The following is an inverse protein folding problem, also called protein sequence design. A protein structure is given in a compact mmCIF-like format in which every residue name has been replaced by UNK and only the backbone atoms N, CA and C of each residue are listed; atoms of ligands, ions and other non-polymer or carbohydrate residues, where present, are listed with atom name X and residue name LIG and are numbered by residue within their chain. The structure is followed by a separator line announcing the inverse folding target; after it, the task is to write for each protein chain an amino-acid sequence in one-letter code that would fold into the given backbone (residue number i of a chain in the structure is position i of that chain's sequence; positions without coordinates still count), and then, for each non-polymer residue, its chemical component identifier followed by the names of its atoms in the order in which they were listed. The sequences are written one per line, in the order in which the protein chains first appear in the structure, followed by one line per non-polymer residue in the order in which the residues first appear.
data_IF_586159402588
#
_entry.id   IF_586159402588
#
_cell.length_a   1.000
_cell.length_b   1.000
_cell.length_c   1.000
_cell.angle_alpha   90.00
_cell.angle_beta   90.00
_cell.angle_gamma   90.00
#
_symmetry.space_group_name_H-M   'P 1'
#
loop_
_entity.id
_entity.type
_entity.pdbx_description
1 polymer ?
#
# COMPACT_ATOMS: atom_id res chain seq x y z
N UNK A 1 4.25 -25.20 7.02
CA UNK A 1 5.13 -23.90 7.09
C UNK A 1 4.84 -23.22 7.73
N UNK A 2 5.00 -21.79 8.44
CA UNK A 2 4.21 -20.60 8.73
C UNK A 2 4.70 -19.63 9.08
N UNK A 3 4.01 -18.16 8.42
CA UNK A 3 4.50 -16.72 8.72
C UNK A 3 5.21 -16.70 9.89
N UNK A 4 6.17 -16.31 9.96
CA UNK A 4 6.68 -15.71 11.59
C UNK A 4 7.01 -14.21 11.42
N UNK A 5 7.30 -13.67 10.26
CA UNK A 5 7.35 -12.10 10.24
C UNK A 5 6.82 -11.81 9.25
N UNK A 6 6.44 -10.48 9.51
CA UNK A 6 5.77 -9.54 8.11
C UNK A 6 6.15 -8.08 8.34
N UNK A 7 7.04 -7.49 7.59
CA UNK A 7 7.71 -6.66 7.81
C UNK A 7 6.47 -5.25 6.34
N UNK A 8 6.83 -4.10 6.41
CA UNK A 8 6.43 -3.12 5.58
C UNK A 8 7.29 -1.98 5.05
N UNK A 9 7.23 -1.43 3.80
CA UNK A 9 7.92 -0.48 3.80
C UNK A 9 7.55 0.36 2.85
N UNK A 10 7.22 1.70 3.22
CA UNK A 10 6.72 2.89 2.12
C UNK A 10 8.16 3.61 1.75
N UNK A 11 8.25 2.83 0.19
CA UNK A 11 8.52 3.32 -0.77
C UNK A 11 8.77 4.78 -1.37
N UNK A 12 9.26 5.79 -1.21
CA UNK A 12 8.92 6.99 -2.69
C UNK A 12 10.46 7.07 -2.72
N UNK A 13 10.37 7.17 -3.99
CA UNK A 13 11.80 7.53 -4.76
C UNK A 13 11.40 8.55 -5.70
N UNK A 14 12.41 9.60 -5.82
CA UNK A 14 12.32 11.04 -6.80
C UNK A 14 12.51 10.38 -8.44
N UNK A 15 11.45 10.71 -8.85
CA UNK A 15 12.15 10.75 -10.33
C UNK A 15 12.85 11.12 -11.17
N UNK A 16 13.22 10.46 -12.20
CA UNK A 16 14.58 10.70 -12.38
C UNK A 16 14.63 12.30 -13.11
N UNK A 17 13.66 11.84 -14.11
CA UNK A 17 13.30 13.31 -14.91
C UNK A 17 11.85 13.59 -13.59
N UNK A 18 11.46 15.24 -13.29
CA UNK A 18 10.49 15.47 -12.40
C UNK A 18 9.35 15.70 -13.66
N UNK A 19 8.24 14.71 -13.13
CA UNK A 19 7.13 14.45 -14.20
C UNK A 19 6.49 15.97 -13.91
N UNK A 20 6.26 16.43 -15.09
CA UNK A 20 6.02 18.11 -15.45
C UNK A 20 4.67 17.58 -15.34
N UNK A 21 4.07 18.48 -14.44
CA UNK A 21 2.77 18.71 -14.01
C UNK A 21 2.17 19.14 -14.71
N UNK A 22 2.41 20.29 -15.66
CA UNK A 22 1.88 21.20 -16.57
C UNK A 22 2.10 20.85 -18.11
N UNK A 23 2.38 19.53 -18.61
CA UNK A 23 2.68 19.02 -19.97
C UNK A 23 1.30 19.33 -20.54
N UNK A 24 0.16 19.52 -19.61
CA UNK A 24 -1.27 19.82 -20.50
C UNK A 24 -2.03 20.78 -19.61
N UNK A 25 -1.57 21.36 -18.63
CA UNK A 25 -2.53 21.80 -17.61
C UNK A 25 -1.36 23.64 -17.29
N UNK A 26 -2.30 24.05 -17.40
CA UNK A 26 -1.77 26.10 -17.12
C UNK A 26 -2.09 26.29 -16.01
N UNK A 27 -2.57 25.01 -15.07
CA UNK A 27 -2.52 25.44 -13.50
C UNK A 27 -2.61 24.03 -12.48
N UNK A 28 -1.79 24.21 -11.72
CA UNK A 28 -1.58 22.95 -10.95
C UNK A 28 -2.13 23.63 -9.26
N UNK A 29 -2.75 22.66 -8.39
CA UNK A 29 -2.82 22.80 -7.25
C UNK A 29 -1.64 22.03 -6.78
N UNK A 30 -0.93 22.67 -5.75
CA UNK A 30 0.34 21.98 -4.96
C UNK A 30 -0.17 21.76 -3.46
N UNK A 31 -0.06 20.35 -2.68
CA UNK A 31 0.02 19.99 -1.06
C UNK A 31 1.04 19.00 -1.34
N UNK A 32 2.39 20.38 -1.27
CA UNK A 32 3.62 19.66 -0.82
C UNK A 32 3.91 18.87 -2.03
N UNK A 33 4.47 17.25 -1.49
CA UNK A 33 5.07 16.16 -2.47
C UNK A 33 3.82 15.89 -3.66
N UNK A 34 2.64 16.23 -2.97
CA UNK A 34 1.55 15.51 -4.00
C UNK A 34 1.12 17.08 -5.03
N UNK A 35 0.30 16.65 -5.93
CA UNK A 35 -0.81 17.80 -6.43
C UNK A 35 -2.05 17.52 -7.61
N UNK A 36 -2.85 18.30 -7.66
CA UNK A 36 -3.64 17.73 -8.68
C UNK A 36 -3.36 18.77 -9.73
N UNK A 37 -3.83 18.00 -11.18
CA UNK A 37 -3.55 19.12 -12.19
C UNK A 37 -5.25 19.64 -12.32
N UNK A 38 -5.14 21.00 -12.66
CA UNK A 38 -6.61 21.69 -13.34
C UNK A 38 -7.47 21.35 -14.04
N UNK A 39 -7.04 20.28 -14.96
CA UNK A 39 -8.08 19.87 -15.81
C UNK A 39 -8.17 18.11 -15.81
N UNK A 40 -7.40 17.58 -14.41
CA UNK A 40 -7.94 16.13 -14.06
C UNK A 40 -9.01 16.54 -13.18
N UNK A 41 -9.32 17.57 -12.31
CA UNK A 41 -10.42 18.05 -11.50
C UNK A 41 -10.29 17.13 -10.30
N UNK A 42 -9.85 15.82 -10.06
CA UNK A 42 -10.71 15.20 -9.18
C UNK A 42 -9.22 14.18 -8.72
N UNK A 43 -8.67 13.48 -9.05
CA UNK A 43 -7.13 12.99 -8.97
C UNK A 43 -6.14 13.69 -8.44
N UNK A 44 -5.50 13.22 -7.19
CA UNK A 44 -4.27 13.37 -6.83
C UNK A 44 -3.39 12.85 -7.03
N UNK A 45 -2.12 13.44 -7.40
CA UNK A 45 -1.19 12.20 -8.00
C UNK A 45 0.41 12.96 -7.41
N UNK A 46 0.96 11.85 -6.82
CA UNK A 46 3.00 12.14 -6.46
C UNK A 46 3.38 12.26 -7.33
N UNK A 47 4.40 14.13 -6.86
CA UNK A 47 5.89 13.81 -8.09
C UNK A 47 6.81 12.91 -7.42
N UNK A 48 7.06 12.11 -6.79
CA UNK A 48 7.34 10.73 -6.67
C UNK A 48 6.92 9.52 -7.19
N UNK A 49 7.66 8.69 -7.25
CA UNK A 49 6.96 7.13 -7.28
C UNK A 49 7.14 6.53 -5.94
N UNK A 50 5.65 6.22 -5.79
CA UNK A 50 5.69 5.63 -4.67
C UNK A 50 5.03 4.52 -4.42
N UNK A 51 5.46 3.27 -3.61
CA UNK A 51 4.69 2.35 -3.51
C UNK A 51 5.35 1.46 -2.15
N UNK A 52 4.20 0.42 -1.57
CA UNK A 52 4.57 -0.31 -0.41
C UNK A 52 5.09 -1.74 -0.72
N UNK A 53 6.32 -2.01 -0.35
CA UNK A 53 6.59 -3.34 -0.34
C UNK A 53 6.70 -4.33 0.81
N UNK A 54 6.39 -5.38 0.45
CA UNK A 54 5.65 -6.59 1.86
C UNK A 54 7.02 -7.40 1.92
N UNK A 55 7.47 -7.68 3.20
CA UNK A 55 8.47 -8.80 3.20
C UNK A 55 7.93 -9.57 4.19
N UNK A 56 7.86 -11.05 3.60
CA UNK A 56 7.31 -12.12 4.91
C UNK A 56 8.50 -13.12 5.27
N UNK A 57 8.36 -13.58 5.88
CA UNK A 57 9.60 -14.68 6.40
C UNK A 57 8.54 -15.73 7.10
N UNK A 58 8.96 -17.10 7.00
CA UNK A 58 8.43 -17.88 7.62
C UNK A 58 9.07 -18.99 8.46
N UNK A 59 8.96 -20.02 9.26
CA UNK A 59 9.22 -20.53 10.27
C UNK A 59 10.87 -21.97 9.96
N UNK A 60 10.22 -21.76 8.32
CA UNK A 60 11.76 -22.59 7.60
C UNK A 60 12.60 -21.64 6.79
N UNK A 61 12.38 -20.22 7.35
CA UNK A 61 13.57 -19.48 6.63
C UNK A 61 13.10 -18.91 5.57
N UNK A 62 11.91 -19.24 5.13
CA UNK A 62 12.09 -18.96 3.50
C UNK A 62 11.40 -16.84 2.96
N UNK A 63 11.79 -16.26 2.50
CA UNK A 63 11.55 -15.15 2.20
C UNK A 63 10.53 -14.92 1.40
N UNK A 64 9.67 -13.84 0.87
CA UNK A 64 8.75 -13.82 -0.11
C UNK A 64 8.72 -12.33 0.10
N UNK A 65 8.53 -11.75 -1.05
CA UNK A 65 8.66 -10.52 -1.41
C UNK A 65 6.97 -10.01 -2.30
N UNK A 66 6.29 -9.16 -1.81
CA UNK A 66 5.26 -8.41 -2.48
C UNK A 66 5.14 -6.85 -2.43
N UNK A 67 4.57 -6.81 -3.66
CA UNK A 67 4.19 -4.96 -3.87
C UNK A 67 2.82 -4.76 -3.56
N UNK A 68 1.97 -3.73 -3.20
CA UNK A 68 1.23 -3.44 -2.89
C UNK A 68 0.98 -1.73 -3.55
N UNK A 69 0.44 -1.30 -4.74
CA UNK A 69 0.12 -0.86 -5.67
C UNK A 69 -0.37 0.63 -4.56
N UNK A 70 0.59 1.80 -4.14
CA UNK A 70 0.33 3.00 -3.24
C UNK A 70 1.18 4.19 -3.94
N UNK A 71 0.72 4.26 -5.13
CA UNK A 71 1.12 5.71 -6.04
C UNK A 71 0.97 7.11 -5.71
N UNK A 72 0.09 7.27 -4.39
CA UNK A 72 -0.12 8.23 -3.22
C UNK A 72 -0.42 7.46 -2.14
N UNK A 73 0.60 8.29 -1.01
CA UNK A 73 -0.19 7.42 0.55
C UNK A 73 0.34 6.55 0.91
N UNK A 74 1.78 5.69 0.40
CA UNK A 74 2.42 4.63 0.66
C UNK A 74 2.60 4.38 2.16
N UNK A 75 2.58 5.54 3.08
CA UNK A 75 2.56 5.32 4.46
C UNK A 75 1.78 4.72 4.70
N UNK A 76 0.52 5.09 4.28
CA UNK A 76 -1.11 4.55 4.82
C UNK A 76 -1.26 3.17 4.89
N UNK A 77 -0.68 2.35 3.68
CA UNK A 77 -0.64 0.99 3.02
C UNK A 77 0.23 0.63 4.07
N UNK A 78 1.18 1.19 4.20
CA UNK A 78 2.35 0.37 5.20
C UNK A 78 1.84 0.17 6.59
N UNK A 79 1.18 1.62 7.30
CA UNK A 79 0.21 1.06 8.50
C UNK A 79 -0.85 -0.15 8.45
N UNK A 80 -1.73 0.35 7.22
CA UNK A 80 -2.82 -0.81 7.29
C UNK A 80 -2.07 -1.97 7.26
N UNK A 81 -0.85 -2.30 6.48
CA UNK A 81 -0.06 -3.82 6.71
C UNK A 81 -0.34 -4.10 8.11
N UNK A 82 0.71 -3.05 8.61
CA UNK A 82 1.72 -3.17 10.29
C UNK A 82 0.06 -3.61 11.12
N UNK A 83 -0.46 -2.87 11.41
CA UNK A 83 -1.52 -2.81 12.21
C UNK A 83 -2.79 -4.01 12.23
N UNK A 84 -3.62 -3.98 10.61
CA UNK A 84 -4.64 -4.81 10.37
C UNK A 84 -3.66 -5.86 9.46
N UNK A 85 -3.17 -6.32 8.89
CA UNK A 85 -2.90 -7.80 7.53
C UNK A 85 -2.04 -8.64 8.94
N UNK A 86 -0.74 -7.87 9.24
CA UNK A 86 0.06 -8.59 10.15
C UNK A 86 -0.69 -9.49 10.63
N UNK A 87 -1.46 -9.46 11.94
CA UNK A 87 -1.96 -9.52 13.31
C UNK A 87 -2.61 -11.17 12.73
N UNK A 88 -3.33 -10.73 10.97
CA UNK A 88 -4.58 -11.78 11.01
C UNK A 88 -3.57 -12.70 10.27
N UNK A 89 -2.58 -12.57 9.37
CA UNK A 89 -1.84 -13.65 8.72
C UNK A 89 -0.04 -14.37 9.48
N UNK A 90 0.06 -13.84 10.78
CA UNK A 90 1.30 -14.82 11.85
C UNK A 90 0.42 -15.95 11.70
N UNK A 91 1.48 -16.96 11.93
CA UNK A 91 1.54 -17.96 12.41
C UNK A 91 -0.05 -19.06 10.99
N UNK A 92 0.21 -18.19 10.13
CA UNK A 92 -0.72 -18.88 9.03
C UNK A 92 0.12 -19.40 8.21
N UNK A 93 -0.15 -20.71 7.62
CA UNK A 93 0.30 -21.00 5.92
C UNK A 93 0.56 -20.09 5.11
N UNK A 94 1.43 -19.97 4.70
CA UNK A 94 1.58 -18.82 2.98
C UNK A 94 1.20 -19.54 2.40
N UNK A 95 0.80 -21.14 2.16
CA UNK A 95 -0.01 -21.64 0.77
C UNK A 95 -1.70 -21.63 0.85
N UNK A 96 -1.81 -20.56 1.89
CA UNK A 96 -3.46 -21.04 2.41
C UNK A 96 -4.05 -19.55 1.57
N UNK A 97 -3.73 -19.22 0.16
CA UNK A 97 -3.36 -17.81 -0.18
C UNK A 97 -4.93 -17.26 -0.50
N UNK A 98 -6.16 -18.13 -0.97
CA UNK A 98 -7.59 -17.58 -0.79
C UNK A 98 -8.00 -17.17 0.36
N UNK A 99 -7.75 -18.37 1.37
CA UNK A 99 -8.33 -17.97 2.77
C UNK A 99 -8.05 -17.05 3.15
N UNK A 100 -6.70 -16.69 3.47
CA UNK A 100 -5.96 -15.47 4.18
C UNK A 100 -6.36 -14.13 3.57
N UNK A 101 -5.89 -13.95 1.94
CA UNK A 101 -6.95 -13.05 1.21
C UNK A 101 -8.44 -12.46 1.53
N UNK A 102 -8.83 -13.83 1.78
CA UNK A 102 -10.51 -13.08 2.47
C UNK A 102 -10.82 -13.06 3.78
N UNK A 103 -9.75 -13.33 4.37
CA UNK A 103 -9.60 -13.05 5.65
C UNK A 103 -9.78 -11.64 6.14
N UNK A 104 -8.85 -11.57 5.45
CA UNK A 104 -7.97 -9.73 4.99
C UNK A 104 -9.23 -9.30 4.90
N UNK A 105 -10.06 -9.04 3.74
CA UNK A 105 -11.13 -8.41 3.07
C UNK A 105 -12.06 -7.99 3.83
N UNK A 106 -12.56 -9.28 4.73
CA UNK A 106 -13.57 -9.54 5.54
C UNK A 106 -13.12 -8.87 7.21
N UNK A 107 -11.83 -8.55 7.11
CA UNK A 107 -12.01 -8.04 8.40
C UNK A 107 -12.09 -6.86 8.93
N UNK A 108 -12.48 -5.81 8.34
CA UNK A 108 -13.56 -4.66 8.38
C UNK A 108 -14.37 -4.68 8.20
N UNK A 109 -15.32 -6.02 7.77
CA UNK A 109 -16.69 -5.68 6.88
C UNK A 109 -17.83 -5.55 8.25
N UNK A 110 -17.67 -5.93 9.38
CA UNK A 110 -18.82 -5.33 10.77
C UNK A 110 -18.43 -3.90 11.30
N UNK A 111 -18.40 -3.50 10.49
CA UNK A 111 -17.59 -1.58 10.79
C UNK A 111 -19.56 -0.43 10.80
N UNK A 112 -20.56 -0.96 11.23
CA UNK A 112 -22.03 -0.43 11.52
C UNK A 112 -23.31 -1.16 12.08
N UNK A 113 -24.05 -0.40 12.34
CA UNK A 113 -25.66 -0.65 12.57
C UNK A 113 -25.46 -2.26 12.86
N UNK A 114 -25.90 -2.53 14.51
CA UNK A 114 -26.24 -3.36 14.84
C UNK A 114 -27.79 -3.67 15.28
N UNK A 115 -28.61 -3.88 14.09
CA UNK A 115 -29.97 -4.11 14.50
C UNK A 115 -30.64 -4.97 13.73
#
# INVERSE_FOLDING_TARGET
MKIRKVDAFAIKIAPEQPRDPNQNAERVESYGDYFIAADAWTSIYSRAHETCLVRLETDTGLVGWGEAQAPVGARATKALVEDLCRPVVLGRDPFDVEFLWYRLYSAMRERGHIT
#
